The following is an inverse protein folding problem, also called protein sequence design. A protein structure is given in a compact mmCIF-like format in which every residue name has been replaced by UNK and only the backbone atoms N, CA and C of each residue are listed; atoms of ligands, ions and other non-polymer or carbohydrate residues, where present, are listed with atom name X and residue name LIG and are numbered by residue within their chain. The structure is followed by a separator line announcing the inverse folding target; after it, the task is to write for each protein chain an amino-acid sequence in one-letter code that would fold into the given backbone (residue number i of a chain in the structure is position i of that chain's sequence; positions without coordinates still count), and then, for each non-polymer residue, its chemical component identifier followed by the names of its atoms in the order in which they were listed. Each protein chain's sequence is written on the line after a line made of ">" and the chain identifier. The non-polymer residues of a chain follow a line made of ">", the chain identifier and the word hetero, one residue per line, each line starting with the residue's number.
data_IF_635571456275
#
_entry.id   IF_635571456275
#
_cell.length_a   1.000
_cell.length_b   1.000
_cell.length_c   1.000
_cell.angle_alpha   90.00
_cell.angle_beta   90.00
_cell.angle_gamma   90.00
#
_symmetry.space_group_name_H-M   'P 1'
#
loop_
_entity.id
_entity.type
_entity.pdbx_description
1 polymer ?
#
# COMPACT_ATOMS: atom_id res chain seq x y z
N UNK A 1 4.70 0.48 -11.32
CA UNK A 1 4.32 0.99 -12.36
C UNK A 1 3.21 -0.11 -12.87
N UNK A 2 2.87 -1.48 -12.73
CA UNK A 2 1.82 -1.85 -12.37
C UNK A 2 0.50 -1.61 -11.69
N UNK A 3 1.14 -1.35 -10.19
CA UNK A 3 0.10 -1.26 -9.19
C UNK A 3 -0.22 0.23 -9.47
N UNK A 4 0.55 1.20 -9.46
CA UNK A 4 -0.32 3.10 -9.71
C UNK A 4 -0.97 3.36 -11.26
N UNK A 5 -0.87 2.28 -12.06
CA UNK A 5 -0.77 2.79 -13.47
C UNK A 5 -2.02 1.79 -13.47
N UNK A 6 -2.12 0.65 -13.39
CA UNK A 6 -3.52 -0.77 -13.65
C UNK A 6 -4.16 -0.79 -11.65
N UNK A 7 -3.80 -1.15 -10.95
CA UNK A 7 -4.34 -1.77 -10.28
C UNK A 7 -4.79 -0.27 -8.87
N UNK A 8 -4.41 0.66 -8.52
CA UNK A 8 -4.92 2.17 -8.34
C UNK A 8 -5.74 2.47 -9.08
N UNK A 9 -5.90 2.91 -10.20
CA UNK A 9 -7.52 3.84 -10.78
C UNK A 9 -8.33 2.79 -10.82
N UNK A 10 -8.13 1.43 -11.12
CA UNK A 10 -9.09 0.53 -10.39
C UNK A 10 -10.32 0.34 -9.65
N UNK A 11 -9.31 0.28 -8.28
CA UNK A 11 -9.69 0.41 -7.49
C UNK A 11 -10.47 1.92 -6.84
N UNK A 12 -9.73 3.01 -6.78
CA UNK A 12 -10.36 4.05 -6.67
C UNK A 12 -12.17 4.10 -7.51
N UNK A 13 -12.09 3.51 -8.56
CA UNK A 13 -13.24 3.54 -9.69
C UNK A 13 -14.37 2.49 -8.91
N UNK A 14 -14.09 1.40 -8.45
CA UNK A 14 -15.25 1.22 -7.92
C UNK A 14 -15.44 1.38 -6.00
N UNK A 15 -14.30 1.48 -5.53
CA UNK A 15 -14.34 2.32 -4.02
C UNK A 15 -15.35 3.89 -3.94
N UNK A 16 -15.56 4.60 -5.03
CA UNK A 16 -16.33 6.29 -5.21
C UNK A 16 -17.44 5.60 -5.33
N UNK A 17 -18.20 4.66 -6.29
CA UNK A 17 -19.52 4.48 -6.00
C UNK A 17 -20.28 4.00 -5.25
N UNK A 18 -19.19 2.62 -4.47
CA UNK A 18 -19.93 2.45 -3.70
C UNK A 18 -20.15 3.06 -2.18
N UNK A 19 -18.81 4.15 -2.17
CA UNK A 19 -18.30 4.88 -1.02
C UNK A 19 -19.90 5.63 -0.65
N UNK A 20 -20.13 6.55 -2.13
CA UNK A 20 -21.29 7.33 -1.99
C UNK A 20 -22.96 6.60 -2.38
N UNK A 21 -23.17 5.20 -2.42
CA UNK A 21 -24.30 4.47 -2.34
C UNK A 21 -23.83 4.00 -1.32
N UNK A 22 -23.22 3.93 -0.07
CA UNK A 22 -23.32 3.67 1.62
C UNK A 22 -23.87 5.11 1.99
N UNK A 23 -23.12 5.53 2.10
CA UNK A 23 -23.61 6.87 2.46
C UNK A 23 -25.15 7.45 2.14
N UNK A 24 -25.73 7.37 0.59
CA UNK A 24 -27.10 7.34 -0.25
C UNK A 24 -28.01 6.26 0.96
N UNK A 25 -27.41 5.23 1.54
CA UNK A 25 -28.50 4.25 2.40
C UNK A 25 -28.33 4.97 3.36
N UNK A 26 -27.67 5.15 3.62
CA UNK A 26 -27.71 5.50 5.38
C UNK A 26 -28.42 6.51 5.57
N UNK A 27 -28.30 7.96 4.81
CA UNK A 27 -29.18 9.15 4.41
C UNK A 27 -30.58 8.79 4.07
N UNK A 28 -30.82 7.56 3.32
CA UNK A 28 -32.48 7.33 2.97
C UNK A 28 -33.06 6.45 4.26
N UNK A 29 -31.96 5.32 4.83
CA UNK A 29 -33.11 4.75 6.17
C UNK A 29 -32.85 6.03 7.36
N UNK A 30 -32.26 6.77 7.55
CA UNK A 30 -32.50 7.86 8.74
C UNK A 30 -33.43 9.06 7.74
N UNK A 31 -33.55 8.92 6.87
CA UNK A 31 -34.70 10.14 6.40
C UNK A 31 -35.82 9.45 6.68
N UNK A 32 -35.87 8.07 6.20
CA UNK A 32 -37.55 7.41 6.35
C UNK A 32 -37.41 6.99 7.77
N UNK A 33 -36.87 6.50 8.79
CA UNK A 33 -36.84 6.79 10.00
C UNK A 33 -35.76 7.32 11.05
N UNK A 34 -36.40 8.52 11.33
CA UNK A 34 -35.70 9.36 12.07
C UNK A 34 -35.24 8.83 13.37
N UNK A 35 -35.92 7.79 14.33
CA UNK A 35 -35.43 6.76 15.47
C UNK A 35 -33.92 6.02 14.97
N UNK A 36 -33.72 5.69 13.52
CA UNK A 36 -33.11 4.91 12.96
C UNK A 36 -31.32 6.34 13.40
N UNK A 37 -31.79 6.97 13.28
CA UNK A 37 -30.24 7.82 12.86
C UNK A 37 -29.51 8.18 14.34
N UNK A 38 -29.81 7.38 15.48
CA UNK A 38 -29.02 7.30 16.46
C UNK A 38 -28.03 5.93 16.47
N UNK A 39 -28.94 4.77 16.19
CA UNK A 39 -27.90 3.20 15.64
C UNK A 39 -26.79 3.83 14.54
N UNK A 40 -27.91 4.14 13.78
CA UNK A 40 -26.51 4.96 12.56
C UNK A 40 -25.16 4.99 12.50
N UNK A 41 -25.45 6.12 13.91
CA UNK A 41 -24.23 7.13 13.95
C UNK A 41 -23.49 6.37 15.08
N UNK A 42 -23.83 5.26 15.51
CA UNK A 42 -23.33 4.62 16.50
C UNK A 42 -22.48 3.23 15.67
N UNK A 43 -22.99 2.62 14.78
CA UNK A 43 -22.37 2.06 14.04
C UNK A 43 -21.71 2.48 13.21
N UNK A 44 -21.62 3.82 12.57
CA UNK A 44 -20.41 4.44 11.78
C UNK A 44 -19.38 4.67 12.92
N UNK A 45 -19.78 4.83 14.47
CA UNK A 45 -18.84 5.02 14.90
C UNK A 45 -17.88 4.04 14.99
N UNK A 46 -18.43 2.97 15.46
CA UNK A 46 -17.41 1.45 15.46
C UNK A 46 -17.16 0.98 14.62
N UNK A 47 -17.38 0.89 13.24
CA UNK A 47 -16.62 1.41 12.15
C UNK A 47 -15.76 1.58 11.66
N UNK A 48 -15.98 2.98 11.92
CA UNK A 48 -14.34 4.12 12.06
C UNK A 48 -13.16 3.61 13.64
N UNK A 49 -13.48 3.29 14.09
CA UNK A 49 -12.89 2.53 14.99
C UNK A 49 -12.20 1.01 14.98
N UNK A 50 -13.29 0.46 14.55
CA UNK A 50 -12.39 -0.90 14.01
C UNK A 50 -11.35 -0.66 12.68
N UNK A 51 -12.22 0.47 11.72
CA UNK A 51 -11.40 0.76 10.61
C UNK A 51 -10.27 1.09 10.59
N UNK A 52 -9.84 2.30 12.09
CA UNK A 52 -8.77 2.45 12.33
C UNK A 52 -7.65 1.50 13.14
N UNK A 53 -8.13 0.67 13.19
CA UNK A 53 -6.93 -0.49 14.10
C UNK A 53 -6.96 -1.24 13.26
N UNK A 54 -7.75 -1.63 12.18
CA UNK A 54 -7.35 -2.71 10.99
C UNK A 54 -6.15 -1.47 10.04
N UNK A 55 -6.40 -0.50 9.87
CA UNK A 55 -5.66 -0.03 9.06
C UNK A 55 -4.32 0.06 9.20
N UNK A 56 -4.31 0.58 10.40
CA UNK A 56 -2.77 0.77 11.26
C UNK A 56 -2.19 -1.27 11.06
N UNK A 57 -2.76 -2.10 11.76
CA UNK A 57 -1.88 -3.42 12.06
C UNK A 57 -1.87 -3.52 10.27
N UNK A 58 -2.92 -3.72 9.14
CA UNK A 58 -2.37 -3.96 7.76
C UNK A 58 -1.71 -3.10 7.12
N UNK A 59 -0.88 -2.24 7.32
CA UNK A 59 0.22 -1.40 6.80
C UNK A 59 1.20 -1.78 7.47
N UNK A 60 1.26 -2.33 8.75
CA UNK A 60 2.96 -3.04 9.58
C UNK A 60 2.99 -4.23 9.25
N UNK A 61 1.29 -5.12 8.89
CA UNK A 61 1.78 -6.65 8.23
C UNK A 61 2.55 -6.46 6.36
N UNK A 62 1.70 -5.24 5.72
CA UNK A 62 1.93 -5.26 4.32
C UNK A 62 3.62 -4.85 4.35
N UNK A 63 4.23 -4.06 5.22
CA UNK A 63 5.48 -3.62 5.09
C UNK A 63 6.57 -4.83 5.87
N UNK A 64 6.17 -5.55 6.58
CA UNK A 64 6.57 -6.94 6.79
C UNK A 64 6.87 -7.69 5.93
N UNK A 65 5.55 -7.55 5.14
CA UNK A 65 5.82 -8.95 3.72
C UNK A 65 6.73 -7.78 2.88
N UNK A 66 6.89 -6.64 2.60
CA UNK A 66 7.86 -6.05 1.63
C UNK A 66 9.05 -6.41 1.86
N UNK A 67 8.96 -6.87 3.24
CA UNK A 67 10.68 -6.71 4.04
C UNK A 67 10.89 -8.24 3.55
N UNK A 68 10.32 -8.86 3.42
CA UNK A 68 10.22 -10.79 3.82
C UNK A 68 10.78 -11.20 2.75
N UNK A 69 9.95 -10.42 1.33
CA UNK A 69 9.79 -10.64 0.06
C UNK A 69 11.01 -10.05 -0.73
N UNK A 70 12.25 -9.30 -0.07
CA UNK A 70 12.90 -9.18 -0.76
C UNK A 70 14.34 -10.10 -0.80
N UNK A 71 14.86 -10.32 0.36
CA UNK A 71 15.31 -11.98 0.45
C UNK A 71 15.03 -13.16 -0.71
N UNK A 72 14.25 -13.45 -0.68
CA UNK A 72 13.77 -14.67 -1.79
C UNK A 72 13.79 -14.25 -2.82
N UNK A 73 13.61 -12.69 -3.71
CA UNK A 73 13.83 -12.75 -4.77
C UNK A 73 15.50 -12.19 -4.90
N UNK A 74 16.36 -12.00 -4.01
CA UNK A 74 17.56 -11.58 -3.96
C UNK A 74 18.28 -12.98 -3.72
N UNK A 75 17.92 -14.24 -3.04
CA UNK A 75 18.52 -15.30 -3.16
C UNK A 75 18.45 -16.30 -4.75
N UNK A 76 16.89 -15.88 -4.95
CA UNK A 76 17.09 -16.66 -6.53
C UNK A 76 17.93 -16.38 -7.26
N UNK A 77 17.98 -14.61 -7.78
CA UNK A 77 18.97 -14.23 -8.37
C UNK A 77 20.13 -14.39 -8.73
N UNK A 78 20.65 -14.48 -7.14
CA UNK A 78 22.31 -14.75 -6.52
C UNK A 78 22.74 -17.08 -7.18
N UNK A 79 21.42 -17.15 -6.82
CA UNK A 79 21.36 -18.63 -6.63
C UNK A 79 21.51 -18.92 -8.96
N UNK A 80 20.68 -18.04 -9.69
CA UNK A 80 20.63 -18.54 -10.61
C UNK A 80 22.51 -18.17 -11.37
N UNK A 81 22.52 -16.69 -11.18
CA UNK A 81 23.99 -16.18 -11.47
C UNK A 81 25.60 -17.74 -10.65
N UNK A 82 25.31 -17.94 -9.69
CA UNK A 82 26.25 -19.01 -8.56
C UNK A 82 26.28 -20.30 -9.49
N UNK A 83 24.72 -20.80 -10.00
CA UNK A 83 24.36 -21.83 -10.42
C UNK A 83 25.51 -22.93 -10.73
N UNK A 84 26.39 -22.70 -11.70
CA UNK A 84 27.92 -23.37 -11.62
C UNK A 84 28.81 -23.84 -10.56
N UNK A 85 28.93 -23.11 -9.52
CA UNK A 85 29.41 -23.26 -8.59
C UNK A 85 29.03 -23.96 -7.75
N UNK A 86 27.59 -24.01 -7.46
CA UNK A 86 26.34 -24.44 -6.23
C UNK A 86 26.66 -26.01 -6.79
N UNK A 87 26.49 -26.60 -8.10
CA UNK A 87 26.55 -27.68 -8.77
C UNK A 87 27.85 -28.46 -8.98
N UNK A 88 28.93 -27.95 -8.67
CA UNK A 88 30.47 -28.04 -8.71
C UNK A 88 30.97 -28.53 -7.14
N UNK A 89 30.32 -27.83 -5.88
CA UNK A 89 30.49 -27.64 -4.68
C UNK A 89 29.50 -28.95 -4.04
N UNK A 90 28.40 -29.57 -4.87
CA UNK A 90 27.32 -30.45 -4.33
C UNK A 90 26.61 -30.09 -3.25
N UNK A 91 26.76 -28.66 -3.73
CA UNK A 91 25.50 -27.92 -2.37
C UNK A 91 24.12 -27.47 -2.71
N UNK A 92 23.06 -28.38 -3.10
CA UNK A 92 22.14 -27.87 -4.11
C UNK A 92 21.31 -28.01 -3.07
N UNK A 93 21.02 -29.22 -2.30
CA UNK A 93 20.43 -29.36 -0.85
C UNK A 93 20.15 -28.41 0.00
N UNK A 94 21.68 -27.42 0.39
CA UNK A 94 22.07 -26.71 1.27
C UNK A 94 21.07 -25.13 1.17
N UNK A 95 21.17 -25.07 -0.50
CA UNK A 95 21.30 -23.69 -0.93
C UNK A 95 19.22 -23.82 -1.37
N UNK A 96 19.00 -25.14 -1.61
CA UNK A 96 17.24 -25.51 -1.41
C UNK A 96 16.63 -25.03 0.08
N UNK A 97 17.56 -25.88 1.32
CA UNK A 97 16.83 -25.60 2.77
C UNK A 97 16.54 -23.80 2.76
N UNK A 98 18.09 -23.40 2.11
CA UNK A 98 17.76 -21.82 2.82
C UNK A 98 16.80 -21.46 2.18
N UNK A 99 16.64 -21.32 0.79
CA UNK A 99 15.13 -20.68 -0.04
C UNK A 99 13.94 -21.01 0.60
N UNK A 100 13.57 -22.21 1.07
CA UNK A 100 12.70 -22.55 1.34
C UNK A 100 12.70 -22.25 3.05
N UNK A 101 13.66 -21.96 3.57
CA UNK A 101 12.90 -20.94 4.90
C UNK A 101 13.05 -19.45 4.47
N UNK A 102 13.43 -18.81 3.15
CA UNK A 102 12.78 -17.81 2.81
C UNK A 102 11.41 -17.23 2.38
N UNK A 103 11.10 -18.87 1.53
CA UNK A 103 9.69 -19.27 1.01
C UNK A 103 8.93 -18.89 2.62
N UNK A 104 9.09 -20.12 3.11
CA UNK A 104 8.10 -20.15 4.64
C UNK A 104 8.17 -18.56 5.49
N UNK A 105 9.40 -18.43 5.21
CA UNK A 105 9.09 -16.69 6.56
C UNK A 105 8.29 -15.63 5.71
N UNK A 106 7.84 -15.76 4.45
CA UNK A 106 7.35 -14.82 3.52
C UNK A 106 6.05 -15.10 3.60
N UNK A 107 5.57 -16.50 3.55
CA UNK A 107 4.29 -17.41 3.20
C UNK A 107 3.52 -17.03 5.03
N UNK A 108 4.55 -16.89 6.00
CA UNK A 108 3.80 -16.76 7.34
C UNK A 108 3.60 -15.27 7.30
N UNK A 109 4.28 -14.48 6.93
CA UNK A 109 3.73 -12.80 7.02
C UNK A 109 2.14 -12.72 6.26
N UNK A 110 2.34 -13.33 4.80
CA UNK A 110 1.19 -13.36 4.28
C UNK A 110 0.04 -13.97 4.46
N UNK A 111 0.26 -14.94 4.89
CA UNK A 111 -0.98 -15.79 6.25
C UNK A 111 -1.51 -14.70 7.22
N UNK A 112 -0.97 -14.19 7.69
CA UNK A 112 -1.03 -13.36 8.99
C UNK A 112 -1.85 -12.69 8.91
N UNK A 113 -1.36 -11.49 7.30
CA UNK A 113 -2.67 -10.63 6.27
C UNK A 113 -3.79 -10.95 6.31
N UNK A 114 -3.93 -12.59 5.77
CA UNK A 114 -5.22 -12.99 5.52
C UNK A 114 -5.90 -13.43 6.23
N UNK A 115 -5.40 -13.56 7.62
CA UNK A 115 -5.98 -13.83 8.89
C UNK A 115 -6.13 -12.29 9.58
N UNK A 116 -5.74 -11.25 9.51
CA UNK A 116 -6.17 -10.17 10.11
C UNK A 116 -6.94 -9.78 9.09
N UNK A 117 -7.08 -9.83 7.59
CA UNK A 117 -8.45 -8.92 6.78
C UNK A 117 -9.38 -10.18 7.28
N UNK A 118 -10.15 -11.46 7.37
CA UNK A 118 -10.77 -12.15 7.59
C UNK A 118 -11.42 -11.42 9.17
N UNK A 119 -10.15 -11.27 10.31
CA UNK A 119 -10.80 -10.95 11.46
C UNK A 119 -11.72 -9.90 11.53
N UNK A 120 -11.20 -8.40 10.60
CA UNK A 120 -12.20 -7.28 10.31
C UNK A 120 -13.00 -7.59 9.69
N UNK A 121 -13.16 -8.31 8.76
CA UNK A 121 -14.64 -8.70 7.88
C UNK A 121 -15.79 -8.98 8.65
N UNK A 122 -15.14 -10.02 9.60
CA UNK A 122 -15.99 -10.63 10.91
C UNK A 122 -17.11 -9.85 11.91
N UNK A 123 -15.70 -8.53 12.17
CA UNK A 123 -16.11 -7.56 12.82
C UNK A 123 -17.13 -6.54 12.41
N UNK A 124 -16.93 -6.20 11.20
CA UNK A 124 -17.89 -5.25 10.36
C UNK A 124 -19.42 -6.11 10.40
N UNK A 125 -19.21 -7.16 10.30
CA UNK A 125 -20.52 -8.11 9.70
C UNK A 125 -21.65 -7.94 11.22
N UNK A 126 -20.49 -8.05 12.27
CA UNK A 126 -21.60 -8.20 13.49
C UNK A 126 -22.16 -7.22 13.77
N UNK A 127 -21.21 -5.93 13.83
CA UNK A 127 -21.85 -4.56 13.45
C UNK A 127 -22.70 -4.15 12.54
N UNK A 128 -22.57 -4.66 11.12
CA UNK A 128 -23.84 -4.30 10.39
C UNK A 128 -25.38 -5.42 11.18
N UNK A 129 -25.15 -6.81 11.06
CA UNK A 129 -25.72 -7.35 11.81
C UNK A 129 -26.88 -6.87 13.13
N UNK A 130 -25.90 -6.22 13.92
CA UNK A 130 -26.84 -5.69 14.93
C UNK A 130 -27.73 -4.88 14.42
N UNK A 131 -27.06 -3.48 13.39
CA UNK A 131 -27.50 -2.85 13.10
C UNK A 131 -28.83 -3.23 12.28
N UNK A 132 -28.79 -4.21 11.62
CA UNK A 132 -30.00 -4.00 10.50
C UNK A 132 -31.34 -5.25 11.28
N UNK A 133 -30.85 -5.71 12.92
CA UNK A 133 -31.88 -5.95 13.60
C UNK A 133 -32.22 -4.54 14.09
N UNK A 134 -31.42 -3.83 15.10
CA UNK A 134 -32.12 -2.93 15.46
C UNK A 134 -32.88 -1.94 14.65
N UNK A 135 -32.78 -1.79 13.70
CA UNK A 135 -33.71 -0.48 12.61
C UNK A 135 -34.66 -1.49 11.89
N UNK A 136 -34.39 -2.89 12.10
CA UNK A 136 -35.70 -3.54 11.90
C UNK A 136 -36.81 -3.83 13.27
N UNK A 137 -36.33 -3.84 14.39
CA UNK A 137 -37.23 -3.29 15.52
C UNK A 137 -37.65 -2.44 16.05
N UNK A 138 -37.44 -1.51 15.68
CA UNK A 138 -37.15 -0.05 15.19
C UNK A 138 -38.91 0.24 14.51
N UNK A 139 -38.45 -0.35 12.89
CA UNK A 139 -39.79 0.21 12.06
C UNK A 139 -41.00 -1.01 12.63
N UNK A 140 -40.33 -2.17 13.07
CA UNK A 140 -41.97 -3.29 13.53
C UNK A 140 -42.44 -2.46 14.41
N UNK A 141 -41.86 -1.63 15.52
CA UNK A 141 -41.86 -0.80 16.69
C UNK A 141 -43.32 0.38 16.30
N UNK A 142 -42.92 0.99 15.48
CA UNK A 142 -43.32 2.32 15.24
C UNK A 142 -44.47 2.00 14.17
N UNK A 143 -44.71 0.87 13.31
CA UNK A 143 -45.78 0.16 12.78
C UNK A 143 -47.16 -0.21 13.88
N UNK A 144 -46.31 -0.86 15.04
CA UNK A 144 -47.44 -1.37 16.13
C UNK A 144 -48.01 0.10 16.80
N UNK A 145 -47.01 1.07 16.86
CA UNK A 145 -47.75 2.01 18.05
C UNK A 145 -47.88 3.20 17.15
N UNK A 146 -47.55 3.77 15.90
CA UNK A 146 -47.82 4.67 15.63
C UNK A 146 -47.91 4.36 13.64
N UNK A 147 -49.68 4.97 13.59
CA UNK A 147 -50.69 4.82 12.51
C UNK A 147 -50.02 4.96 11.53
N UNK A 148 -48.90 5.63 11.07
CA UNK A 148 -48.51 6.61 9.94
C UNK A 148 -47.75 6.19 8.81
N UNK A 149 -47.00 4.88 9.07
CA UNK A 149 -46.04 3.71 8.26
C UNK A 149 -46.88 3.28 7.50
N UNK A 150 -46.29 3.24 5.94
CA UNK A 150 -46.69 2.55 4.63
C UNK A 150 -46.05 1.06 5.00
N UNK A 151 -46.77 0.26 4.87
CA UNK A 151 -45.77 -1.45 4.55
C UNK A 151 -44.53 -1.51 3.37
N UNK A 152 -44.74 -0.39 2.58
CA UNK A 152 -44.21 -0.04 1.53
C UNK A 152 -42.48 0.69 2.15
N UNK A 153 -42.93 1.58 2.80
CA UNK A 153 -41.03 2.34 3.67
C UNK A 153 -40.80 1.27 4.43
N UNK A 154 -41.26 0.73 5.28
CA UNK A 154 -40.82 -0.56 5.65
C UNK A 154 -40.17 -1.85 4.59
N UNK A 155 -40.53 -1.89 4.39
CA UNK A 155 -40.15 -3.15 3.27
C UNK A 155 -38.90 -2.53 2.45
N UNK A 156 -38.74 -0.84 2.28
CA UNK A 156 -37.42 -0.27 1.32
C UNK A 156 -36.49 -0.34 2.37
N UNK A 157 -36.61 0.16 3.61
CA UNK A 157 -35.93 0.32 4.91
C UNK A 157 -35.25 -0.86 4.88
N UNK A 158 -35.95 -2.41 4.82
CA UNK A 158 -35.44 -3.29 4.96
C UNK A 158 -34.37 -3.66 4.15
N UNK A 159 -35.29 -3.93 2.74
CA UNK A 159 -34.18 -4.14 1.60
C UNK A 159 -32.70 -3.75 1.93
N UNK A 160 -33.13 -1.69 1.56
CA UNK A 160 -32.03 -1.28 2.05
C UNK A 160 -31.07 -1.18 2.88
N UNK A 161 -31.33 -1.71 3.97
CA UNK A 161 -30.44 -2.27 5.13
C UNK A 161 -29.61 -3.42 4.95
N UNK A 162 -30.35 -3.96 4.34
CA UNK A 162 -29.51 -5.49 4.30
C UNK A 162 -28.91 -5.51 3.05
N UNK A 163 -28.87 -4.88 1.91
CA UNK A 163 -28.34 -4.46 0.63
C UNK A 163 -27.10 -3.53 1.19
N UNK A 164 -26.82 -3.13 2.73
CA UNK A 164 -26.15 -2.41 3.26
C UNK A 164 -24.97 -3.29 3.37
N UNK A 165 -25.06 -4.19 3.88
CA UNK A 165 -24.35 -5.53 4.77
C UNK A 165 -23.13 -5.78 3.70
N UNK A 166 -23.54 -5.90 2.44
CA UNK A 166 -22.76 -6.33 1.32
C UNK A 166 -21.56 -4.85 0.71
N UNK A 167 -22.12 -4.00 0.72
CA UNK A 167 -21.91 -2.61 0.01
C UNK A 167 -20.84 -2.03 1.48
N UNK A 168 -20.83 -2.44 2.41
CA UNK A 168 -20.22 -1.75 3.56
C UNK A 168 -18.80 -2.60 3.75
N UNK A 169 -19.00 -3.78 3.78
CA UNK A 169 -17.84 -4.49 3.51
C UNK A 169 -17.20 -4.58 2.55
N UNK A 170 -17.08 -4.77 1.55
CA UNK A 170 -16.59 -4.32 0.11
C UNK A 170 -16.43 -2.60 -0.04
N UNK A 171 -16.80 -1.73 0.60
CA UNK A 171 -16.53 -0.23 0.62
C UNK A 171 -15.09 -0.15 1.58
N UNK A 172 -15.26 -1.09 2.52
CA UNK A 172 -14.02 -0.44 3.69
C UNK A 172 -12.79 -1.48 3.02
N UNK A 173 -12.97 -3.03 2.43
CA UNK A 173 -11.87 -2.91 1.92
C UNK A 173 -11.13 -2.46 0.79
N UNK A 174 -11.68 -2.08 0.00
CA UNK A 174 -11.86 -0.86 -0.88
C UNK A 174 -10.85 0.09 -0.51
N UNK A 175 -11.23 0.73 0.38
CA UNK A 175 -10.64 2.07 0.91
C UNK A 175 -9.18 1.34 1.80
N UNK A 176 -9.22 0.68 2.11
CA UNK A 176 -7.34 -0.31 2.96
C UNK A 176 -6.81 -0.45 1.81
N UNK A 177 -7.26 -1.21 0.48
CA UNK A 177 -6.55 -1.53 -0.46
C UNK A 177 -5.75 0.21 -1.06
N UNK A 178 -6.98 0.64 -1.08
CA UNK A 178 -6.84 1.93 -1.50
C UNK A 178 -5.26 2.87 -1.03
N UNK A 179 -5.31 3.06 0.20
CA UNK A 179 -4.10 3.39 1.28
C UNK A 179 -3.09 2.43 1.00
N UNK A 180 -3.69 1.33 1.09
CA UNK A 180 -2.25 0.72 0.81
C UNK A 180 -1.59 0.48 -0.59
N UNK A 181 -1.81 0.65 -1.15
CA UNK A 181 -1.68 0.91 -2.93
C UNK A 181 -0.82 2.54 -3.23
N UNK A 182 -1.61 3.70 -2.25
CA UNK A 182 -0.65 5.03 -2.20
C UNK A 182 0.73 4.79 -1.79
N UNK A 183 0.53 3.67 -0.59
CA UNK A 183 2.04 3.78 -0.19
C UNK A 183 3.20 3.81 -1.81
N UNK A 184 3.06 3.29 -2.26
CA UNK A 184 3.47 2.89 -3.70
C UNK A 184 3.91 4.65 -3.89
N UNK A 185 2.16 5.14 -4.47
CA UNK A 185 2.96 6.62 -4.77
C UNK A 185 3.92 7.42 -3.77
N UNK A 186 3.73 7.24 -2.51
CA UNK A 186 4.20 7.87 -1.51
C UNK A 186 5.90 7.76 -2.30
N UNK A 187 6.38 6.35 -2.54
CA UNK A 187 7.77 6.07 -2.46
C UNK A 187 8.12 6.56 -3.87
N UNK A 188 7.26 6.88 -4.90
CA UNK A 188 7.76 7.96 -6.39
C UNK A 188 8.16 8.64 -5.73
N UNK A 189 7.10 9.63 -4.91
CA UNK A 189 7.22 10.88 -4.72
C UNK A 189 8.61 11.54 -3.84
N UNK A 190 9.12 9.91 -2.88
CA UNK A 190 10.47 10.42 -2.37
C UNK A 190 11.86 10.48 -3.34
N UNK A 191 11.36 9.04 -4.18
CA UNK A 191 12.40 9.20 -5.05
C UNK A 191 12.84 10.89 -5.91
N UNK A 192 11.44 11.13 -6.46
CA UNK A 192 11.67 12.46 -7.30
C UNK A 192 12.11 13.57 -6.33
N UNK A 193 11.91 13.80 -5.18
CA UNK A 193 12.75 14.30 -4.10
C UNK A 193 14.02 14.55 -4.17
N UNK A 194 14.56 13.79 -4.32
CA UNK A 194 15.87 12.70 -3.89
C UNK A 194 16.97 14.22 -4.54
N UNK A 195 18.13 14.66 -3.64
CA UNK A 195 19.15 15.30 -4.10
C UNK A 195 19.90 15.04 -5.40
N UNK A 196 19.37 15.28 -6.55
CA UNK A 196 20.04 15.73 -7.97
C UNK A 196 21.21 15.59 -7.77
N UNK A 197 22.08 14.90 -8.56
CA UNK A 197 23.76 15.01 -8.85
C UNK A 197 23.72 16.52 -9.99
N UNK A 198 24.56 16.67 -9.55
CA UNK A 198 24.89 18.56 -10.12
C UNK A 198 24.61 18.17 -11.70
N UNK A 199 23.77 18.80 -12.23
CA UNK A 199 23.42 19.24 -13.59
C UNK A 199 24.28 19.10 -14.51
N UNK A 200 24.37 18.17 -15.72
CA UNK A 200 25.43 18.41 -16.62
C UNK A 200 25.28 19.52 -17.47
N UNK A 201 24.01 20.35 -17.32
CA UNK A 201 24.33 22.07 -17.92
C UNK A 201 25.23 22.20 -17.43
N UNK A 202 25.87 22.99 -17.83
CA UNK A 202 27.30 23.68 -17.68
C UNK A 202 26.53 24.89 -18.03
N UNK A 203 27.18 26.03 -17.06
CA UNK A 203 26.38 27.19 -17.63
C UNK A 203 27.26 27.83 -18.86
N UNK A 204 27.11 28.52 -19.32
CA UNK A 204 27.79 28.75 -20.76
C UNK A 204 29.49 29.35 -20.63
N UNK A 205 29.57 29.77 -19.72
CA UNK A 205 30.93 30.37 -19.31
C UNK A 205 31.90 29.33 -19.32
N UNK A 206 31.30 27.65 -19.15
CA UNK A 206 32.06 26.53 -18.68
C UNK A 206 32.17 26.21 -19.59
N UNK A 207 31.55 25.63 -20.70
CA UNK A 207 31.68 25.35 -22.51
C UNK A 207 32.62 25.42 -22.84
N UNK A 208 33.33 24.31 -23.18
CA UNK A 208 34.60 24.08 -23.97
C UNK A 208 33.99 24.42 -25.27
N UNK A 209 35.44 24.72 -25.73
CA UNK A 209 35.58 25.20 -27.29
C UNK A 209 34.95 23.84 -28.10
N UNK A 210 34.54 23.76 -29.45
CA UNK A 210 33.88 23.04 -30.24
C UNK A 210 35.27 22.19 -30.74
N UNK A 211 36.50 22.33 -30.39
CA UNK A 211 37.51 21.84 -30.79
C UNK A 211 38.16 20.86 -29.38
N UNK A 212 37.74 21.05 -28.69
CA UNK A 212 37.85 20.40 -27.08
C UNK A 212 37.22 18.95 -26.88
N UNK A 213 38.48 17.60 -26.87
CA UNK A 213 39.64 18.00 -26.11
C UNK A 213 40.71 17.95 -27.07
N UNK A 214 41.43 19.37 -27.50
CA UNK A 214 42.38 19.47 -28.58
C UNK A 214 43.80 18.42 -28.31
N UNK A 215 43.93 18.63 -26.95
CA UNK A 215 44.88 17.77 -26.63
C UNK A 215 44.81 17.11 -25.42
N UNK A 216 45.51 15.79 -25.72
CA UNK A 216 44.23 14.85 -24.81
C UNK A 216 45.12 14.73 -23.38
N UNK A 217 45.69 15.55 -22.72
CA UNK A 217 46.55 15.91 -21.72
C UNK A 217 45.41 16.20 -20.49
N UNK A 218 45.89 14.70 -19.01
CA UNK A 218 44.95 14.94 -18.13
C UNK A 218 45.85 15.15 -16.98
N UNK A 219 45.53 16.21 -16.52
CA UNK A 219 46.35 16.95 -15.17
C UNK A 219 45.64 16.58 -13.93
N UNK A 220 45.78 15.65 -13.13
CA UNK A 220 45.27 15.53 -11.48
C UNK A 220 46.30 16.31 -10.68
N UNK A 221 45.68 17.11 -10.05
CA UNK A 221 45.93 18.17 -9.11
C UNK A 221 45.28 18.07 -7.66
N UNK A 222 46.21 17.27 -6.80
CA UNK A 222 45.83 16.95 -5.27
C UNK A 222 44.52 16.09 -5.21
N UNK A 223 44.18 15.56 -5.94
CA UNK A 223 42.38 14.68 -6.14
C UNK A 223 42.66 13.68 -5.01
N UNK A 224 41.32 14.13 -4.41
CA UNK A 224 41.22 13.52 -2.97
C UNK A 224 39.96 12.72 -3.44
N UNK A 225 39.51 11.53 -3.23
CA UNK A 225 38.29 10.59 -3.53
C UNK A 225 37.29 10.28 -2.30
N UNK A 226 36.48 9.84 -1.79
CA UNK A 226 35.60 9.19 -1.11
C UNK A 226 34.91 8.89 -1.66
N UNK A 227 34.08 7.78 -1.44
CA UNK A 227 32.55 6.96 -1.49
C UNK A 227 31.52 7.50 -0.86
N UNK A 228 31.75 7.87 0.57
CA UNK A 228 30.56 8.28 1.25
C UNK A 228 31.41 9.73 2.10
N UNK A 229 30.29 10.49 2.35
CA UNK A 229 30.94 12.31 2.73
C UNK A 229 31.75 11.69 4.19
N UNK A 230 31.08 10.56 5.15
CA UNK A 230 31.99 10.09 6.40
C UNK A 230 32.72 8.63 6.20
N UNK A 231 33.78 8.54 4.86
CA UNK A 231 34.56 7.44 4.54
C UNK A 231 35.77 8.06 4.81
N UNK A 232 36.61 7.53 5.36
CA UNK A 232 37.78 7.94 4.76
C UNK A 232 38.20 8.01 3.02
N UNK A 233 39.63 8.87 3.02
CA UNK A 233 39.63 9.28 2.00
C UNK A 233 40.24 7.80 1.45
N UNK A 234 39.63 7.23 0.06
CA UNK A 234 40.48 6.35 -0.95
C UNK A 234 41.70 6.83 -1.97
N UNK A 235 41.11 7.54 -2.32
CA UNK A 235 42.35 8.09 -3.19
C UNK A 235 42.77 9.56 -2.34
N UNK A 236 44.01 9.87 -2.28
CA UNK A 236 44.64 10.85 -1.37
C UNK A 236 45.62 11.70 -1.76
N UNK A 237 45.62 12.76 -2.09
CA UNK A 237 46.05 13.88 -2.92
C UNK A 237 46.97 13.15 -4.20
N UNK A 238 46.69 12.85 -5.00
CA UNK A 238 47.05 12.53 -6.00
C UNK A 238 47.38 13.23 -6.86
N UNK A 239 48.86 13.76 -7.39
CA UNK A 239 49.02 14.39 -8.47
C UNK A 239 50.03 13.64 -9.79
N UNK A 240 49.01 13.84 -10.67
CA UNK A 240 49.71 13.45 -11.97
C UNK A 240 49.30 13.62 -13.29
N UNK A 241 50.51 13.91 -14.12
CA UNK A 241 50.23 14.46 -15.80
C UNK A 241 50.33 13.83 -16.29
N UNK A 242 49.38 13.17 -17.13
CA UNK A 242 49.51 12.43 -18.40
C UNK A 242 49.47 12.86 -20.15
N UNK A 243 50.83 12.87 -20.46
CA UNK A 243 50.85 13.42 -21.39
C UNK A 243 49.69 13.09 -22.86
N UNK A 244 49.91 13.96 -23.82
CA UNK A 244 48.59 13.38 -24.61
C UNK A 244 49.95 11.86 -25.95
N UNK A 245 48.77 11.25 -26.52
CA UNK A 245 49.63 10.21 -26.93
C UNK A 245 50.11 10.50 -28.25
#
# INVERSE_FOLDING_TARGET
>A
MAIVDEELPTTIFDFLPCFFQVIGIMVLVSWLNPWAFIPSGIATMCMLYIRYRFAHCSRDLKRLEGITRSPFYSYLTSTIHGLKVIRSCHAENICASEFFSHVDTNTRVEYLFLTTTRWAVIRFDWVTVFFVAIVTLLSIGLRVFGRQFSSADIALTLSYSLSLMGLLQWTIRQSVEIETKMTSVERILEYCSLGQETSVQRLPKYEPSINWPSHGRIVFDNVSISYFQDSPLVLRGISLNIEPG
#
